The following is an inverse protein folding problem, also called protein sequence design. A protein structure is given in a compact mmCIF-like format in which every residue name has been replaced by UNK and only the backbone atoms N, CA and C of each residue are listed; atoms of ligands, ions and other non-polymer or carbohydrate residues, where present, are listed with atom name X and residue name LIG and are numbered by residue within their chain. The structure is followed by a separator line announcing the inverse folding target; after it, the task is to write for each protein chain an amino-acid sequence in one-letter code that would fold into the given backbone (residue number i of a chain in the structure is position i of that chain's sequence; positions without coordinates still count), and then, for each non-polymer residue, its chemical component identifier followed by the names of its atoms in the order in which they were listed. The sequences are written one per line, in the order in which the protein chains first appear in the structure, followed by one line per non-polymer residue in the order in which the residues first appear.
data_IF_301184849461
#
_entry.id   IF_301184849461
#
_cell.length_a   1.000
_cell.length_b   1.000
_cell.length_c   1.000
_cell.angle_alpha   90.00
_cell.angle_beta   90.00
_cell.angle_gamma   90.00
#
_symmetry.space_group_name_H-M   'P 1'
#
loop_
_entity.id
_entity.type
_entity.pdbx_description
1 polymer ?
#
# COMPACT_ATOMS: atom_id res chain seq x y z
N UNK A 1 -12.01 -0.96 -7.25
CA UNK A 1 -11.10 -1.68 -5.87
C UNK A 1 -11.60 -3.23 -5.80
N UNK A 2 -10.68 -3.99 -5.93
CA UNK A 2 -11.13 -5.10 -5.76
C UNK A 2 -12.16 -5.64 -4.48
N UNK A 3 -13.08 -6.45 -4.64
CA UNK A 3 -14.72 -6.75 -3.99
C UNK A 3 -15.17 -5.22 -3.69
N UNK A 4 -14.96 -4.66 -4.55
CA UNK A 4 -15.59 -3.15 -4.09
C UNK A 4 -15.17 -2.65 -3.07
N UNK A 5 -13.91 -2.80 -2.05
CA UNK A 5 -13.25 -2.44 -0.87
C UNK A 5 -13.04 -1.34 -0.91
N UNK A 6 -13.59 -0.01 -0.88
CA UNK A 6 -12.94 1.00 -0.77
C UNK A 6 -11.87 1.70 0.37
N UNK A 7 -11.21 1.96 0.51
CA UNK A 7 -10.52 2.39 1.71
C UNK A 7 -11.43 3.25 2.56
N UNK A 8 -11.27 2.78 3.60
CA UNK A 8 -11.91 3.65 5.02
C UNK A 8 -10.87 5.10 5.70
N UNK A 9 -11.76 6.46 5.72
CA UNK A 9 -10.88 7.11 5.94
C UNK A 9 -9.67 6.96 7.14
N UNK A 10 -8.83 7.79 6.89
CA UNK A 10 -7.42 7.81 7.88
C UNK A 10 -6.65 8.84 7.77
N UNK A 11 -6.04 9.66 9.06
CA UNK A 11 -5.18 10.56 9.28
C UNK A 11 -4.14 10.01 8.08
N UNK A 12 -3.66 8.83 7.75
CA UNK A 12 -2.36 8.46 7.05
C UNK A 12 -2.61 7.20 6.29
N UNK A 13 -1.88 7.79 5.11
CA UNK A 13 -2.43 6.38 3.80
C UNK A 13 -0.50 5.99 3.58
N UNK A 14 -0.63 4.77 3.40
CA UNK A 14 0.49 3.76 3.04
C UNK A 14 -0.01 3.65 0.95
N UNK A 15 0.91 4.33 0.41
CA UNK A 15 0.43 3.49 -1.26
C UNK A 15 1.54 2.63 -1.27
N UNK A 16 1.17 0.69 -1.40
CA UNK A 16 2.26 0.04 -1.79
C UNK A 16 1.88 -0.20 -3.11
N UNK A 17 2.69 -0.03 -4.23
CA UNK A 17 2.92 -0.72 -5.64
C UNK A 17 3.45 -2.15 -5.44
N UNK A 18 2.73 -3.17 -5.95
CA UNK A 18 2.65 -4.50 -6.30
C UNK A 18 2.72 -5.04 -7.45
N UNK A 19 3.74 -6.23 -7.34
CA UNK A 19 3.83 -7.13 -8.75
C UNK A 19 3.86 -8.52 -8.04
N UNK A 20 3.44 -9.30 -8.15
CA UNK A 20 3.35 -10.51 -7.84
C UNK A 20 4.19 -11.63 -8.38
N UNK A 21 5.29 -11.15 -9.00
CA UNK A 21 6.11 -11.99 -9.50
C UNK A 21 7.57 -11.56 -8.84
N UNK A 22 7.55 -10.29 -8.30
CA UNK A 22 8.38 -9.97 -7.12
C UNK A 22 8.33 -10.37 -5.73
N UNK A 23 9.07 -11.33 -5.22
CA UNK A 23 8.96 -11.83 -4.02
C UNK A 23 9.34 -10.64 -2.55
N UNK A 24 10.03 -9.82 -2.90
CA UNK A 24 10.11 -8.70 -2.46
C UNK A 24 8.86 -7.86 -1.85
N UNK A 25 7.60 -7.84 -3.00
CA UNK A 25 6.37 -7.13 -2.62
C UNK A 25 5.63 -8.06 -1.67
N UNK A 26 5.76 -9.31 -1.84
CA UNK A 26 5.07 -10.15 -0.93
C UNK A 26 5.51 -10.00 0.48
N UNK A 27 6.92 -10.09 0.58
CA UNK A 27 7.34 -9.69 2.18
C UNK A 27 7.15 -8.31 2.97
N UNK A 28 7.21 -7.42 1.99
CA UNK A 28 6.24 -6.08 2.04
C UNK A 28 4.94 -6.22 2.60
N UNK A 29 4.25 -6.41 2.04
CA UNK A 29 2.92 -6.74 1.91
C UNK A 29 2.26 -7.21 3.76
N UNK A 30 3.41 -8.56 3.61
CA UNK A 30 3.59 -9.20 5.02
C UNK A 30 3.25 -8.03 6.04
N UNK A 31 4.54 -7.13 6.17
CA UNK A 31 4.76 -6.39 6.80
C UNK A 31 3.48 -5.42 7.05
N UNK A 32 3.36 -4.86 6.08
CA UNK A 32 2.06 -3.75 6.20
C UNK A 32 0.82 -4.35 6.86
N UNK A 33 0.76 -5.49 6.70
CA UNK A 33 -0.88 -6.40 7.29
C UNK A 33 -0.71 -6.38 8.98
N UNK A 34 0.89 -6.58 9.33
CA UNK A 34 1.21 -6.91 10.64
C UNK A 34 1.55 -5.21 11.49
N UNK A 35 2.05 -4.37 10.66
CA UNK A 35 1.75 -2.74 11.00
C UNK A 35 0.48 -2.53 11.24
N UNK A 36 -0.47 -2.84 10.37
CA UNK A 36 -1.90 -2.15 10.25
C UNK A 36 -2.38 -2.65 11.55
N UNK A 37 -2.47 -3.97 11.97
CA UNK A 37 -2.59 -4.68 13.18
C UNK A 37 -2.53 -4.18 14.22
N UNK A 38 -1.19 -3.11 14.52
CA UNK A 38 -0.87 -2.57 15.90
C UNK A 38 -1.36 -1.25 15.52
N UNK A 39 -0.99 -0.79 14.37
CA UNK A 39 -1.09 0.94 14.22
C UNK A 39 -2.83 1.84 14.44
N UNK A 40 -3.95 0.57 14.84
CA UNK A 40 -5.35 0.55 14.69
C UNK A 40 -5.82 0.84 13.54
N UNK A 41 -6.56 2.80 13.81
CA UNK A 41 -6.63 3.60 13.05
C UNK A 41 -5.80 4.60 12.24
N UNK A 42 -4.63 4.68 12.66
CA UNK A 42 -4.37 6.18 12.34
C UNK A 42 -3.41 5.90 10.93
N UNK A 43 -3.70 4.24 10.51
CA UNK A 43 -2.43 4.15 9.21
C UNK A 43 -4.00 3.24 7.69
N UNK A 44 -4.14 3.77 6.90
CA UNK A 44 -4.59 2.77 5.93
C UNK A 44 -4.15 2.43 4.90
N UNK A 45 -4.12 1.41 3.84
CA UNK A 45 -2.87 0.71 3.22
C UNK A 45 -3.62 0.70 1.90
N UNK A 46 -3.41 1.46 0.54
CA UNK A 46 -3.90 0.78 -0.28
C UNK A 46 -3.07 0.07 -1.26
N UNK A 47 -3.17 -1.01 -1.47
CA UNK A 47 -2.29 -1.85 -2.31
C UNK A 47 -2.69 -1.79 -4.08
N UNK A 48 -1.55 -0.90 -4.66
CA UNK A 48 -1.80 -0.75 -6.18
C UNK A 48 -1.03 -2.03 -7.06
N UNK A 49 -1.50 -2.19 -8.45
CA UNK A 49 -1.51 -3.17 -8.84
C UNK A 49 -1.71 -2.45 -10.34
N UNK A 50 -0.94 -3.17 -11.84
CA UNK A 50 -1.23 -3.12 -13.15
C UNK A 50 -1.65 -4.77 -13.44
N UNK A 51 -1.77 -5.71 -12.95
CA UNK A 51 -1.47 -6.59 -13.73
C UNK A 51 -3.45 -7.19 -13.68
N UNK A 52 -3.26 -7.97 -14.13
CA UNK A 52 -4.83 -8.62 -14.34
C UNK A 52 -5.60 -8.43 -13.25
N UNK A 53 -6.57 -8.25 -13.19
CA UNK A 53 -7.44 -8.35 -12.08
C UNK A 53 -7.89 -10.00 -11.59
N UNK A 54 -8.23 -10.55 -12.78
CA UNK A 54 -8.37 -11.79 -12.53
C UNK A 54 -7.26 -13.00 -11.95
N UNK A 55 -6.71 -12.80 -12.16
CA UNK A 55 -5.23 -13.45 -11.81
C UNK A 55 -4.26 -12.87 -10.34
N UNK A 56 -4.65 -11.60 -10.30
CA UNK A 56 -3.95 -10.92 -9.14
C UNK A 56 -5.32 -11.48 -8.04
N UNK A 57 -6.50 -11.25 -7.95
CA UNK A 57 -7.28 -11.17 -7.05
C UNK A 57 -7.06 -12.23 -6.24
N UNK A 58 -7.29 -13.67 -6.35
CA UNK A 58 -6.93 -14.62 -5.28
C UNK A 58 -5.86 -14.40 -4.49
N UNK A 59 -4.78 -13.75 -5.15
CA UNK A 59 -3.00 -13.17 -4.44
C UNK A 59 -3.85 -12.48 -3.44
N UNK A 60 -4.21 -11.63 -3.58
CA UNK A 60 -4.26 -10.55 -3.15
C UNK A 60 -5.61 -10.14 -1.86
N UNK A 61 -6.79 -11.50 -2.13
CA UNK A 61 -7.57 -10.51 -1.26
C UNK A 61 -7.73 -11.94 0.19
N UNK A 62 -6.66 -12.49 0.51
CA UNK A 62 -5.96 -12.50 1.88
C UNK A 62 -5.87 -11.10 2.79
N UNK A 63 -5.37 -10.45 2.60
CA UNK A 63 -4.42 -9.19 2.21
C UNK A 63 -5.82 -7.96 2.80
N UNK A 64 -7.14 -8.05 2.37
CA UNK A 64 -8.46 -7.30 2.25
C UNK A 64 -8.66 -7.13 3.90
N UNK A 65 -8.48 -5.89 4.66
CA UNK A 65 -9.34 -5.49 5.78
C UNK A 65 -10.05 -4.25 6.23
N UNK A 66 -10.55 -4.06 7.11
CA UNK A 66 -10.83 -2.77 6.92
C UNK A 66 -9.45 -1.27 7.17
N UNK A 67 -8.10 -2.29 6.98
CA UNK A 67 -7.08 -1.33 6.77
C UNK A 67 -6.02 -1.44 5.73
N UNK A 68 -6.64 -2.09 4.69
CA UNK A 68 -6.39 -2.53 3.54
C UNK A 68 -7.09 -2.64 2.44
N UNK A 69 -6.66 -2.00 1.71
CA UNK A 69 -7.66 -2.09 0.61
C UNK A 69 -6.69 -2.30 -0.90
N UNK A 70 -6.83 -2.90 -2.19
CA UNK A 70 -6.83 -2.57 -3.46
C UNK A 70 -6.90 -2.13 -4.54
N UNK A 71 -6.31 -1.48 -5.11
CA UNK A 71 -6.67 -0.47 -6.42
C UNK A 71 -6.25 -1.43 -7.79
N UNK A 72 -7.17 -1.66 -8.55
CA UNK A 72 -6.95 -2.65 -9.27
C UNK A 72 -6.94 -1.11 -10.68
N UNK A 73 -5.95 -2.26 -11.81
CA UNK A 73 -5.55 -1.12 -13.11
C UNK A 73 -5.62 0.14 -12.78
N UNK A 74 -3.50 0.58 -11.61
CA UNK A 74 -3.31 1.31 -11.39
C UNK A 74 -2.40 2.30 -12.44
N UNK A 75 -2.60 1.97 -13.77
CA UNK A 75 -1.32 2.46 -14.65
C UNK A 75 -1.15 3.38 -14.17
N UNK A 76 -1.69 4.34 -14.39
CA UNK A 76 -2.01 6.30 -14.19
C UNK A 76 -1.16 6.17 -12.55
N UNK A 77 -1.14 5.74 -11.61
CA UNK A 77 -0.27 5.56 -10.21
C UNK A 77 0.79 5.36 -10.68
N UNK A 78 1.20 4.42 -11.05
CA UNK A 78 2.89 4.09 -10.97
C UNK A 78 3.38 5.11 -12.28
N UNK A 79 3.09 5.78 -13.35
CA UNK A 79 3.09 6.63 -13.96
C UNK A 79 3.07 7.88 -12.81
N UNK A 80 2.20 8.13 -12.66
CA UNK A 80 2.32 9.64 -11.63
C UNK A 80 3.41 9.85 -10.61
N UNK A 81 3.98 8.68 -10.04
CA UNK A 81 4.61 8.79 -9.03
C UNK A 81 6.36 8.01 -9.35
N UNK A 82 6.39 8.12 -10.74
CA UNK A 82 7.50 7.66 -11.42
C UNK A 82 8.15 6.70 -10.68
N UNK A 83 7.21 5.28 -10.91
CA UNK A 83 7.95 4.36 -9.85
C UNK A 83 8.75 3.58 -10.65
N UNK A 84 10.05 3.41 -10.92
CA UNK A 84 11.03 2.98 -11.33
C UNK A 84 11.59 1.05 -10.78
N UNK A 85 10.95 1.07 -9.22
CA UNK A 85 11.59 -0.33 -8.91
C UNK A 85 10.60 -0.66 -7.60
N UNK A 86 10.28 -1.98 -7.59
CA UNK A 86 9.36 -2.61 -6.53
C UNK A 86 10.00 -3.35 -5.64
N UNK A 87 9.99 -3.39 -4.60
CA UNK A 87 8.60 -3.14 -3.71
C UNK A 87 8.67 -1.33 -3.59
N UNK A 88 7.98 -1.19 -3.73
CA UNK A 88 8.10 1.13 -3.63
C UNK A 88 6.96 1.55 -2.92
N UNK A 89 7.04 2.63 -2.58
CA UNK A 89 5.84 2.63 -1.59
C UNK A 89 5.96 4.26 -0.83
N UNK A 90 4.60 4.77 -0.83
CA UNK A 90 4.24 6.34 -0.79
C UNK A 90 3.66 6.57 0.43
N UNK A 91 3.94 7.45 1.32
CA UNK A 91 3.52 7.50 2.73
C UNK A 91 2.70 9.08 2.74
N UNK A 92 1.43 8.99 2.46
CA UNK A 92 0.93 10.27 2.81
C UNK A 92 0.34 10.87 3.46
N UNK A 93 -0.26 12.19 3.87
CA UNK A 93 -1.08 12.81 4.98
C UNK A 93 -2.36 13.00 4.57
N UNK A 94 -3.35 13.35 5.35
CA UNK A 94 -4.85 13.66 4.91
C UNK A 94 -5.30 14.24 3.69
N UNK A 95 -3.99 15.65 3.39
CA UNK A 95 -4.53 16.28 2.54
C UNK A 95 -3.70 16.05 1.25
N UNK A 96 -3.61 14.72 0.98
CA UNK A 96 -2.32 13.62 -0.12
C UNK A 96 -0.73 14.67 -0.29
N UNK A 97 -0.31 15.01 0.87
CA UNK A 97 0.99 15.52 0.44
C UNK A 97 1.95 14.50 0.98
N UNK A 98 3.12 13.85 0.06
CA UNK A 98 3.20 13.18 0.31
C UNK A 98 4.74 13.38 1.82
N UNK A 99 4.72 12.43 3.05
CA UNK A 99 5.51 12.86 3.87
C UNK A 99 6.85 11.63 3.76
N UNK A 100 6.83 10.52 2.70
CA UNK A 100 8.00 9.96 2.61
C UNK A 100 7.66 8.78 1.78
N UNK A 101 8.81 8.62 0.49
CA UNK A 101 8.70 7.68 -0.59
C UNK A 101 9.87 6.82 -0.52
N UNK A 102 10.19 5.54 -0.90
CA UNK A 102 10.90 4.79 -0.97
C UNK A 102 10.43 3.29 -1.12
N UNK A 103 12.17 2.69 -1.07
CA UNK A 103 11.43 1.10 -1.09
C UNK A 103 10.75 0.82 0.56
N UNK A 104 10.10 -0.09 -0.01
CA UNK A 104 8.45 -0.71 1.10
C UNK A 104 9.40 -1.39 1.88
N UNK A 105 10.36 -2.26 1.76
CA UNK A 105 11.15 -2.78 2.32
C UNK A 105 12.01 -2.42 3.57
N UNK A 106 12.21 -0.96 3.09
CA UNK A 106 12.65 0.04 4.60
C UNK A 106 11.28 0.49 5.44
N UNK A 107 10.19 0.39 5.55
CA UNK A 107 9.07 0.89 6.25
C UNK A 107 8.87 -0.06 7.29
N UNK A 108 8.46 1.20 8.78
CA UNK A 108 8.73 0.14 9.71
C UNK A 108 7.61 1.35 10.89
N UNK A 109 7.32 0.79 11.66
CA UNK A 109 6.11 1.57 12.60
C UNK A 109 7.29 3.23 13.16
N UNK A 110 8.27 3.08 13.37
CA UNK A 110 9.14 3.97 13.97
C UNK A 110 8.83 4.91 12.77
N UNK A 111 9.18 4.33 11.94
CA UNK A 111 9.25 5.69 10.04
C UNK A 111 8.25 6.18 10.19
N UNK A 112 7.49 5.36 10.28
CA UNK A 112 5.87 5.96 10.15
C UNK A 112 5.28 7.10 11.12
N UNK A 113 5.64 6.80 12.28
CA UNK A 113 5.63 7.93 13.25
C UNK A 113 6.29 9.30 13.12
N UNK A 114 7.84 9.40 12.79
CA UNK A 114 8.47 9.76 12.55
C UNK A 114 8.09 11.06 11.48
N UNK A 115 7.40 10.39 10.20
CA UNK A 115 7.02 10.89 9.14
C UNK A 115 5.72 11.82 9.22
N UNK A 116 4.74 11.28 10.31
CA UNK A 116 3.41 11.86 10.80
C UNK A 116 3.47 12.76 12.25
N UNK A 117 4.78 13.05 12.55
CA UNK A 117 4.54 13.97 13.62
C UNK A 117 4.41 15.67 13.03
#
# INVERSE_FOLDING_TARGET
WLDNRQPEPAPTTYIEFFHSTNPACKTSLERLKEITGKSGTKLRVIVVTKEDPAKIAPLLRPYLSERISVGLNAEKSFTAFGVSYLPFGVLTDAKNRTLWMGNSLQINEKLIEQSTR
#
